data_IF_094046538583
#
_entry.id   IF_094046538583
#
_cell.length_a   1.000
_cell.length_b   1.000
_cell.length_c   1.000
_cell.angle_alpha   90.00
_cell.angle_beta   90.00
_cell.angle_gamma   90.00
#
_symmetry.space_group_name_H-M   'P 1'
#
loop_
_entity.id
_entity.type
_entity.pdbx_description
1 polymer ?
#
# COMPACT_ATOMS: atom_id res chain seq x y z
N UNK A 1 12.49 -12.46 -10.50
CA UNK A 1 11.39 -11.39 -11.13
C UNK A 1 10.45 -11.95 -10.00
N UNK A 2 10.07 -11.12 -9.06
CA UNK A 2 8.62 -10.94 -8.35
C UNK A 2 7.52 -10.89 -9.76
N UNK A 3 6.32 -11.84 -9.80
CA UNK A 3 5.53 -11.62 -10.93
C UNK A 3 4.24 -11.10 -10.27
N UNK A 4 3.88 -9.84 -10.64
CA UNK A 4 3.34 -9.36 -10.08
C UNK A 4 1.30 -10.13 -10.56
N UNK A 5 1.44 -10.52 -11.53
CA UNK A 5 -0.15 -11.45 -11.61
C UNK A 5 -0.08 -12.41 -10.28
N UNK A 6 1.09 -13.14 -10.56
CA UNK A 6 1.21 -14.19 -9.38
C UNK A 6 1.07 -14.12 -8.40
N UNK A 7 1.52 -12.58 -7.68
CA UNK A 7 1.46 -11.92 -6.40
C UNK A 7 -0.09 -11.75 -5.97
N UNK A 8 -0.71 -11.17 -6.90
CA UNK A 8 -2.16 -11.26 -7.01
C UNK A 8 -3.14 -11.69 -7.23
N UNK A 9 -2.78 -13.09 -7.64
CA UNK A 9 -3.11 -14.39 -7.77
C UNK A 9 -3.55 -15.24 -6.20
N UNK A 10 -2.03 -15.12 -5.78
CA UNK A 10 -2.09 -15.08 -4.39
C UNK A 10 -3.00 -15.01 -3.40
N UNK A 11 -2.89 -13.56 -3.41
CA UNK A 11 -3.88 -12.81 -2.40
C UNK A 11 -5.32 -12.69 -2.85
N UNK A 12 -5.54 -13.10 -4.03
CA UNK A 12 -6.79 -12.77 -4.39
C UNK A 12 -7.58 -14.51 -3.68
N UNK A 13 -7.05 -15.69 -3.54
CA UNK A 13 -7.45 -16.61 -3.52
C UNK A 13 -7.64 -16.94 -1.70
N UNK A 14 -6.30 -16.44 -1.24
CA UNK A 14 -6.66 -16.11 0.22
C UNK A 14 -7.93 -14.86 1.00
N UNK A 15 -7.93 -14.11 0.05
CA UNK A 15 -9.38 -13.15 -0.14
C UNK A 15 -10.22 -13.81 -0.14
N UNK A 16 -10.62 -14.73 -1.31
CA UNK A 16 -11.99 -15.27 -1.35
C UNK A 16 -11.73 -16.59 -0.35
N UNK A 17 -11.08 -16.76 0.15
CA UNK A 17 -10.96 -17.68 1.32
C UNK A 17 -11.29 -17.12 2.62
N UNK A 18 -12.17 -15.87 2.59
CA UNK A 18 -12.77 -14.90 3.58
C UNK A 18 -11.38 -14.70 4.84
N UNK A 19 -10.08 -15.15 4.82
CA UNK A 19 -9.48 -14.18 5.64
C UNK A 19 -9.18 -13.26 6.04
N UNK A 20 -9.88 -12.54 6.81
CA UNK A 20 -9.76 -11.05 7.32
C UNK A 20 -8.74 -10.46 8.20
N UNK A 21 -8.05 -11.07 9.12
CA UNK A 21 -7.05 -10.63 10.10
C UNK A 21 -5.86 -10.78 9.64
N UNK A 22 -4.42 -9.54 9.61
CA UNK A 22 -3.45 -9.89 9.36
C UNK A 22 -2.46 -11.04 9.11
N UNK A 23 -2.60 -11.21 10.50
CA UNK A 23 -1.55 -12.14 10.68
C UNK A 23 -2.16 -13.99 10.04
N UNK A 24 -3.57 -14.07 9.96
CA UNK A 24 -3.97 -15.01 9.35
C UNK A 24 -3.59 -14.98 7.86
N UNK A 25 -3.76 -14.07 7.29
CA UNK A 25 -3.79 -14.03 5.81
C UNK A 25 -2.36 -14.21 5.52
N UNK A 26 -1.52 -13.41 5.90
CA UNK A 26 0.01 -13.88 5.88
C UNK A 26 0.40 -14.82 6.24
N UNK A 27 -0.33 -15.12 7.32
CA UNK A 27 0.18 -16.93 7.59
C UNK A 27 -0.69 -18.04 6.69
N UNK A 28 -1.60 -17.57 5.88
CA UNK A 28 -2.12 -18.28 4.68
C UNK A 28 -1.36 -18.25 2.99
N UNK A 29 -1.23 -17.13 2.83
CA UNK A 29 -0.37 -16.68 2.07
C UNK A 29 1.18 -17.13 2.16
N UNK A 30 1.69 -17.53 3.04
CA UNK A 30 3.49 -17.57 2.81
C UNK A 30 3.82 -18.70 2.08
N UNK A 31 3.44 -20.07 2.45
CA UNK A 31 3.80 -21.37 2.35
C UNK A 31 3.47 -21.16 0.38
N UNK A 32 2.35 -20.40 -0.47
CA UNK A 32 2.55 -20.15 -2.03
C UNK A 32 3.45 -19.26 -2.35
N UNK A 33 3.70 -18.31 -0.99
CA UNK A 33 4.58 -16.51 -1.89
C UNK A 33 6.13 -17.35 -2.04
N UNK A 34 6.83 -17.93 -0.35
CA UNK A 34 7.68 -18.38 -0.22
C UNK A 34 8.11 -19.57 -1.17
N UNK A 35 7.08 -20.38 -2.37
CA UNK A 35 7.45 -21.36 -3.26
C UNK A 35 7.58 -20.74 -4.25
N UNK A 36 6.39 -19.68 -4.77
CA UNK A 36 6.46 -18.86 -6.18
C UNK A 36 7.62 -17.86 -6.03
N UNK A 37 7.67 -17.49 -4.93
CA UNK A 37 9.27 -16.77 -4.57
C UNK A 37 10.05 -17.37 -3.66
N UNK A 38 11.30 -18.09 -4.43
CA UNK A 38 12.34 -18.34 -3.25
C UNK A 38 13.25 -17.30 -2.99
N UNK A 39 13.18 -17.13 -1.47
CA UNK A 39 14.42 -15.96 -0.75
C UNK A 39 16.14 -16.75 -0.78
N UNK A 40 16.70 -16.28 -1.52
CA UNK A 40 18.66 -16.93 -1.32
C UNK A 40 19.21 -16.33 0.09
N UNK A 41 19.53 -17.48 0.83
CA UNK A 41 20.14 -17.16 1.93
C UNK A 41 21.59 -16.42 0.98
N UNK A 42 22.05 -15.61 0.83
CA UNK A 42 23.33 -14.97 -0.01
C UNK A 42 23.72 -13.90 0.97
N UNK A 43 24.50 -14.27 2.13
CA UNK A 43 25.33 -12.58 3.10
C UNK A 43 26.27 -12.25 1.48
N UNK A 44 26.31 -11.00 1.72
CA UNK A 44 27.45 -10.47 0.71
C UNK A 44 28.25 -10.48 1.24
N UNK A 45 29.58 -11.38 1.23
CA UNK A 45 30.94 -11.49 2.15
C UNK A 45 32.03 -10.74 0.75
N UNK A 46 32.05 -9.39 1.64
CA UNK A 46 33.82 -9.03 0.87
C UNK A 46 34.07 -7.79 2.18
N UNK A 47 34.69 -8.00 3.44
CA UNK A 47 35.28 -7.35 4.26
C UNK A 47 34.22 -5.77 4.75
N UNK A 48 33.37 -5.41 4.28
CA UNK A 48 32.04 -4.43 4.34
C UNK A 48 31.02 -4.55 5.12
N UNK A 49 30.24 -5.83 5.92
CA UNK A 49 29.15 -6.32 5.73
C UNK A 49 29.01 -6.37 7.72
N UNK A 50 29.96 -5.93 8.54
CA UNK A 50 30.10 -5.27 9.73
C UNK A 50 30.79 -4.43 9.75
N UNK A 51 30.40 -2.99 9.01
CA UNK A 51 30.80 -2.09 8.69
C UNK A 51 30.81 -1.52 10.74
N UNK A 52 31.86 -1.32 11.49
CA UNK A 52 32.02 -0.33 12.85
C UNK A 52 32.24 0.87 12.59
N UNK A 53 31.74 2.10 12.25
CA UNK A 53 32.55 3.27 12.13
C UNK A 53 31.67 4.37 13.14
N UNK A 54 32.69 4.98 13.96
CA UNK A 54 32.20 6.17 14.97
C UNK A 54 31.65 7.41 13.97
N UNK A 55 31.50 7.62 13.27
CA UNK A 55 30.94 8.81 11.76
C UNK A 55 29.70 8.41 11.06
N UNK A 56 28.71 9.22 11.62
CA UNK A 56 27.80 9.08 10.78
C UNK A 56 27.61 9.50 9.21
N UNK A 57 28.41 10.65 8.98
CA UNK A 57 28.54 10.50 7.30
C UNK A 57 29.03 9.13 6.86
N UNK A 58 29.97 8.69 7.45
CA UNK A 58 30.47 7.71 6.82
C UNK A 58 29.35 6.43 7.02
N UNK A 59 28.62 5.93 7.63
CA UNK A 59 27.77 5.18 8.15
C UNK A 59 26.65 5.34 6.72
N UNK A 60 26.14 6.37 6.57
CA UNK A 60 25.17 6.96 5.22
C UNK A 60 25.70 6.70 4.31
N UNK A 61 26.91 7.19 3.62
CA UNK A 61 27.38 6.85 2.79
C UNK A 61 27.51 4.89 2.05
N UNK A 62 28.10 4.42 3.07
CA UNK A 62 28.33 3.20 2.97
C UNK A 62 26.80 2.58 2.91
N UNK A 63 25.69 2.83 3.53
CA UNK A 63 24.23 3.04 3.60
C UNK A 63 23.75 2.49 2.61
N UNK A 64 24.04 4.17 2.00
CA UNK A 64 23.55 4.53 0.20
C UNK A 64 24.17 3.38 -0.76
N UNK A 65 25.85 2.99 -1.02
CA UNK A 65 26.57 2.09 -1.72
C UNK A 65 26.28 0.67 -1.52
N UNK A 66 25.76 0.23 -0.10
CA UNK A 66 25.11 -0.80 0.17
C UNK A 66 23.91 -1.28 -0.61
N UNK A 67 22.79 -0.15 -0.56
CA UNK A 67 21.48 -0.29 -1.44
C UNK A 67 21.85 -0.29 -2.32
N UNK A 68 22.82 0.25 -3.43
CA UNK A 68 22.99 0.63 -5.04
C UNK A 68 23.39 -1.08 -5.04
N UNK A 69 24.63 -1.62 -4.47
CA UNK A 69 24.82 -2.83 -5.18
C UNK A 69 23.74 -3.93 -4.88
N UNK A 70 23.12 -3.83 -3.70
CA UNK A 70 21.84 -5.16 -3.66
C UNK A 70 20.86 -4.86 -4.82
N UNK A 71 20.47 -3.70 -5.25
CA UNK A 71 19.42 -3.19 -6.46
C UNK A 71 19.54 -4.56 -7.60
N UNK A 72 20.63 -4.68 -7.52
CA UNK A 72 21.69 -5.41 -8.98
C UNK A 72 21.68 -7.12 -8.41
N UNK A 73 20.89 -7.41 -7.15
CA UNK A 73 21.39 -8.72 -6.76
C UNK A 73 20.15 -9.81 -6.68
N UNK A 74 19.68 -10.67 -6.91
CA UNK A 74 19.06 -11.92 -6.82
C UNK A 74 18.60 -11.25 -5.46
N UNK A 75 17.35 -11.85 -5.28
CA UNK A 75 16.27 -11.67 -4.45
C UNK A 75 16.24 -12.50 -2.92
N UNK A 76 16.92 -12.15 -1.70
CA UNK A 76 17.71 -12.86 -0.15
C UNK A 76 18.63 -12.51 -0.43
N UNK A 77 19.58 -12.00 -1.01
CA UNK A 77 20.83 -11.20 -1.10
C UNK A 77 20.68 -10.18 -0.07
N UNK A 78 21.81 -9.96 1.10
CA UNK A 78 21.13 -9.35 2.20
C UNK A 78 22.54 -9.12 2.94
N UNK A 79 22.30 -8.07 3.58
CA UNK A 79 23.28 -7.45 4.22
C UNK A 79 23.27 -6.30 5.85
N UNK A 80 24.16 -6.09 6.24
CA UNK A 80 24.26 -5.31 7.52
C UNK A 80 24.80 -4.49 7.73
N UNK A 81 24.36 -3.16 8.08
CA UNK A 81 25.66 -2.00 8.72
C UNK A 81 24.91 -1.81 10.24
N UNK A 82 26.49 -1.76 10.91
CA UNK A 82 26.62 -1.21 11.91
C UNK A 82 26.96 0.34 12.14
N UNK A 83 26.43 1.57 13.11
CA UNK A 83 27.28 2.57 13.82
C UNK A 83 26.98 2.31 15.20
N UNK A 84 27.94 3.33 15.43
CA UNK A 84 28.45 3.69 17.19
C UNK A 84 28.25 5.19 17.26
N UNK A 85 27.46 4.88 18.01
CA UNK A 85 26.95 7.15 17.63
C UNK A 85 28.63 7.41 19.13
N UNK A 86 28.65 8.49 19.03
CA UNK A 86 29.21 9.28 20.11
C UNK A 86 28.49 8.94 21.53
N UNK A 87 27.56 8.74 21.75
CA UNK A 87 27.18 8.14 23.35
C UNK A 87 27.12 6.87 24.21
N UNK A 88 27.57 5.74 22.31
CA UNK A 88 27.68 4.68 22.43
C UNK A 88 26.56 4.01 21.99
N UNK A 89 25.41 4.29 21.54
CA UNK A 89 24.40 4.02 21.01
C UNK A 89 24.72 2.87 19.81
N UNK A 90 24.66 1.74 19.73
CA UNK A 90 24.83 1.14 18.57
C UNK A 90 23.40 0.86 17.40
N UNK A 91 23.35 1.61 16.46
CA UNK A 91 22.70 1.69 15.28
C UNK A 91 22.46 0.51 14.56
N UNK A 92 21.75 -0.34 14.04
CA UNK A 92 22.20 -1.81 13.02
C UNK A 92 21.01 -1.49 12.24
N UNK A 93 21.66 -1.46 11.28
CA UNK A 93 20.60 -1.84 9.93
C UNK A 93 20.62 -3.20 9.13
N UNK A 94 19.66 -3.97 8.88
CA UNK A 94 19.88 -4.84 8.15
C UNK A 94 19.05 -4.33 6.79
N UNK A 95 19.68 -5.02 5.22
CA UNK A 95 19.26 -4.56 3.95
C UNK A 95 18.69 -5.98 3.50
N UNK A 96 18.09 -6.17 2.00
CA UNK A 96 17.90 -7.58 1.52
C UNK A 96 17.34 -6.92 -0.07
N UNK A 97 17.60 -7.58 -0.81
CA UNK A 97 17.38 -7.36 -2.13
C UNK A 97 15.87 -7.95 -1.98
N UNK A 98 15.16 -7.16 -3.07
CA UNK A 98 13.91 -8.34 -3.02
C UNK A 98 13.96 -8.80 -4.43
N UNK A 99 14.61 -8.22 -5.40
CA UNK A 99 14.58 -9.27 -6.47
C UNK A 99 13.87 -8.72 -7.67
N UNK A 100 13.76 -7.51 -7.99
CA UNK A 100 13.10 -5.99 -8.47
C UNK A 100 13.27 -5.07 -8.73
N UNK A 101 14.88 -4.14 -8.60
CA UNK A 101 15.46 -3.79 -8.16
C UNK A 101 15.07 -2.81 -7.08
N UNK A 102 14.36 -3.48 -6.19
CA UNK A 102 14.43 -2.91 -4.85
C UNK A 102 15.18 -3.62 -3.92
N UNK A 103 15.15 -2.83 -2.52
CA UNK A 103 16.21 -3.07 -1.23
C UNK A 103 14.85 -2.89 -0.17
N UNK A 104 14.90 -3.96 0.60
CA UNK A 104 14.36 -3.99 1.87
C UNK A 104 14.84 -3.63 2.79
N UNK A 105 14.26 -2.80 3.97
CA UNK A 105 15.00 -2.23 5.21
C UNK A 105 14.19 -2.73 6.55
N UNK A 106 14.95 -3.50 7.09
CA UNK A 106 14.80 -3.93 8.62
C UNK A 106 14.52 -2.72 9.68
N UNK A 107 14.47 -2.42 10.81
CA UNK A 107 14.51 -1.40 11.66
C UNK A 107 15.88 -1.35 12.12
N UNK A 108 16.27 0.08 11.96
CA UNK A 108 17.81 0.64 12.02
C UNK A 108 17.84 0.93 13.63
N UNK A 109 16.93 0.18 14.44
CA UNK A 109 17.67 0.16 15.84
C UNK A 109 17.14 -1.36 15.92
N UNK A 110 16.70 -2.51 15.47
CA UNK A 110 17.33 -3.54 15.37
C UNK A 110 17.43 -4.74 14.22
N UNK A 111 19.12 -5.36 14.71
CA UNK A 111 19.51 -5.83 13.90
C UNK A 111 18.69 -7.17 13.06
N UNK A 112 18.35 -7.72 12.74
CA UNK A 112 18.14 -8.71 11.99
C UNK A 112 18.91 -9.89 11.24
N UNK A 113 18.72 -11.15 11.92
CA UNK A 113 19.24 -12.33 10.96
C UNK A 113 18.37 -12.34 9.63
N UNK A 114 18.92 -13.14 8.90
CA UNK A 114 18.46 -13.62 7.69
C UNK A 114 17.43 -14.41 7.57
N UNK A 115 16.77 -15.12 8.87
CA UNK A 115 15.24 -15.70 8.80
C UNK A 115 13.97 -14.57 9.12
N UNK A 116 14.58 -13.76 10.15
CA UNK A 116 13.97 -12.86 10.57
C UNK A 116 13.81 -11.49 9.67
N UNK A 117 14.63 -10.74 8.62
CA UNK A 117 14.57 -10.34 7.63
C UNK A 117 13.94 -10.83 6.65
N UNK A 118 13.88 -12.11 5.76
CA UNK A 118 13.72 -12.49 4.75
C UNK A 118 12.04 -12.64 5.04
N UNK A 119 11.72 -13.20 6.57
CA UNK A 119 10.55 -13.19 6.78
C UNK A 119 9.63 -12.04 6.67
N UNK A 120 9.80 -10.47 7.11
CA UNK A 120 9.54 -9.77 7.11
C UNK A 120 9.22 -8.95 6.07
N UNK A 121 10.38 -9.17 5.23
CA UNK A 121 10.57 -8.87 3.27
C UNK A 121 8.86 -9.30 3.00
N UNK A 122 9.07 -11.05 3.31
CA UNK A 122 7.44 -11.59 2.57
C UNK A 122 6.03 -10.88 3.49
N UNK A 123 6.10 -10.52 4.49
CA UNK A 123 5.07 -10.34 5.20
C UNK A 123 4.82 -9.07 4.64
N UNK A 124 5.79 -7.81 4.31
CA UNK A 124 5.50 -6.46 3.88
C UNK A 124 5.05 -6.74 2.66
N UNK A 125 5.28 -7.49 1.26
CA UNK A 125 5.45 -7.40 0.29
C UNK A 125 4.02 -8.02 0.25
N UNK A 126 3.46 -9.36 1.33
CA UNK A 126 2.12 -9.88 1.02
C UNK A 126 0.83 -8.77 1.24
N UNK A 127 1.36 -7.65 2.14
CA UNK A 127 0.64 -6.84 2.53
C UNK A 127 0.43 -6.03 1.92
N UNK A 128 1.31 -5.31 0.96
CA UNK A 128 1.23 -4.19 -0.08
C UNK A 128 0.26 -4.73 -1.54
N UNK A 129 0.53 -5.68 -1.34
CA UNK A 129 -0.10 -6.60 -2.72
C UNK A 129 -1.40 -6.53 -1.90
N UNK A 130 -1.79 -7.32 -0.86
CA UNK A 130 -3.35 -7.10 -0.04
C UNK A 130 -3.73 -5.76 -0.32
N UNK A 131 -3.07 -4.84 -0.07
CA UNK A 131 -3.74 -3.39 0.05
C UNK A 131 -4.38 -3.01 -1.58
N UNK A 132 -3.27 -3.52 -2.15
CA UNK A 132 -3.55 -3.37 -3.96
C UNK A 132 -5.05 -4.15 -4.60
N UNK A 133 -4.85 -5.44 -3.84
CA UNK A 133 -5.97 -5.97 -4.36
C UNK A 133 -6.96 -5.10 -3.90
N UNK A 134 -7.41 -4.31 -2.51
CA UNK A 134 -8.23 -3.99 -2.20
C UNK A 134 -8.83 -2.94 -2.32
N UNK A 135 -7.81 -1.90 -2.98
CA UNK A 135 -7.61 -0.96 -3.80
C UNK A 135 -8.30 -1.27 -5.31
N UNK A 136 -7.85 -2.03 -5.92
CA UNK A 136 -8.60 -2.75 -7.52
C UNK A 136 -9.77 -3.08 -6.92
N UNK A 137 -10.20 -4.23 -5.71
CA UNK A 137 -11.87 -4.47 -5.44
C UNK A 137 -12.35 -2.94 -5.46
N UNK A 138 -12.01 -2.06 -4.65
CA UNK A 138 -13.23 -1.11 -4.61
C UNK A 138 -13.32 -0.47 -5.40
N UNK A 139 -11.96 -0.12 -6.56
CA UNK A 139 -12.23 0.61 -7.80
C UNK A 139 -13.26 -0.24 -8.64
N UNK A 140 -13.12 -1.93 -8.94
CA UNK A 140 -13.82 -2.22 -9.71
C UNK A 140 -15.75 -1.97 -9.45
N UNK A 141 -15.66 -2.57 -8.00
CA UNK A 141 -17.37 -1.74 -7.72
C UNK A 141 -17.62 -0.14 -7.96
N UNK A 142 -16.51 0.74 -8.26
CA UNK A 142 -16.81 2.05 -8.39
C UNK A 142 -17.43 2.33 -9.78
N UNK A 143 -16.39 1.66 -10.90
CA UNK A 143 -16.62 1.26 -12.07
C UNK A 143 -17.74 0.37 -12.55
N UNK A 144 -18.31 -0.45 -11.76
CA UNK A 144 -19.17 -0.86 -11.71
C UNK A 144 -20.78 -0.41 -11.65
N UNK A 145 -20.44 0.26 -10.66
CA UNK A 145 -21.38 1.69 -10.28
C UNK A 145 -21.69 2.66 -11.03
N UNK A 146 -20.88 3.06 -12.01
CA UNK A 146 -20.91 3.94 -12.77
C UNK A 146 -21.79 3.63 -13.75
N UNK A 147 -21.55 2.28 -14.36
CA UNK A 147 -21.78 1.35 -15.45
C UNK A 147 -23.72 1.33 -15.22
N UNK A 148 -24.02 1.14 -14.13
CA UNK A 148 -25.34 0.51 -13.76
C UNK A 148 -25.95 1.88 -13.80
N UNK A 149 -25.35 3.02 -13.08
CA UNK A 149 -25.97 4.57 -12.97
C UNK A 149 -26.68 5.40 -14.59
N UNK A 150 -25.48 4.91 -15.31
CA UNK A 150 -25.94 5.74 -16.35
C UNK A 150 -25.02 7.02 -16.01
N UNK A 151 -24.30 7.39 -15.21
CA UNK A 151 -24.13 9.23 -14.55
C UNK A 151 -23.39 9.91 -15.75
N UNK A 152 -23.32 10.71 -15.87
CA UNK A 152 -22.88 11.58 -17.37
C UNK A 152 -22.09 13.24 -16.50
N UNK A 153 -21.47 13.90 -17.03
CA UNK A 153 -21.33 15.24 -16.81
C UNK A 153 -22.97 16.18 -17.53
N UNK A 154 -22.80 17.06 -16.47
CA UNK A 154 -24.38 17.44 -16.19
C UNK A 154 -25.33 16.84 -15.63
N UNK A 155 -25.06 15.41 -14.81
CA UNK A 155 -25.96 14.89 -14.17
C UNK A 155 -26.51 15.56 -12.80
N UNK A 156 -27.39 16.00 -12.97
CA UNK A 156 -27.67 16.59 -11.29
C UNK A 156 -28.19 15.71 -10.18
N UNK A 157 -27.58 15.04 -9.23
CA UNK A 157 -27.88 14.43 -8.00
C UNK A 157 -28.73 15.14 -6.85
N UNK A 158 -30.17 15.02 -6.43
CA UNK A 158 -30.76 15.44 -4.94
C UNK A 158 -30.07 14.76 -3.93
N UNK A 159 -30.17 15.39 -2.75
CA UNK A 159 -30.33 14.60 -1.32
C UNK A 159 -29.01 13.84 -1.34
N UNK A 160 -28.30 14.10 -1.95
CA UNK A 160 -27.08 13.06 -1.56
C UNK A 160 -25.75 12.97 -0.31
N UNK A 161 -25.31 11.77 0.22
CA UNK A 161 -24.96 11.13 1.08
C UNK A 161 -23.41 11.27 0.44
N UNK A 162 -22.30 11.72 0.53
CA UNK A 162 -20.99 11.46 0.52
C UNK A 162 -20.17 10.70 1.28
N UNK A 163 -19.54 9.86 0.91
CA UNK A 163 -18.60 9.05 2.23
C UNK A 163 -17.65 10.22 2.82
N UNK A 164 -17.77 10.15 3.57
CA UNK A 164 -16.49 10.90 4.45
C UNK A 164 -16.42 12.58 4.11
N UNK A 165 -17.59 12.93 3.77
CA UNK A 165 -17.63 14.32 3.09
C UNK A 165 -19.03 15.01 3.62
N UNK A 166 -20.26 14.12 3.95
CA UNK A 166 -21.26 14.22 4.66
C UNK A 166 -22.03 14.41 3.09
N UNK A 167 -23.72 15.13 3.77
CA UNK A 167 -25.17 15.45 2.98
C UNK A 167 -24.49 16.68 2.36
N UNK A 168 -25.30 16.70 0.69
CA UNK A 168 -25.39 17.36 0.20
C UNK A 168 -26.68 17.90 -0.45
N UNK A 169 -27.27 19.00 -0.89
CA UNK A 169 -28.95 18.98 -1.12
C UNK A 169 -28.84 18.72 -2.71
N UNK A 170 -27.54 19.11 -3.49
CA UNK A 170 -27.59 18.96 -4.89
C UNK A 170 -26.15 18.88 -5.16
N UNK A 171 -25.66 17.92 -5.60
CA UNK A 171 -23.87 17.77 -6.64
C UNK A 171 -24.96 17.58 -7.90
N UNK A 172 -23.71 18.38 -8.88
CA UNK A 172 -23.93 18.16 -10.46
C UNK A 172 -22.50 17.74 -10.79
N UNK A 173 -22.17 16.30 -11.96
CA UNK A 173 -21.14 16.05 -12.50
C UNK A 173 -20.67 16.96 -12.94
N UNK A 174 -19.31 16.84 -12.88
CA UNK A 174 -18.15 17.95 -13.99
C UNK A 174 -17.69 16.67 -14.63
N UNK A 175 -16.89 15.81 -14.50
CA UNK A 175 -16.13 14.93 -15.25
C UNK A 175 -16.14 13.27 -14.22
N UNK A 176 -16.21 12.71 -15.38
CA UNK A 176 -16.53 10.89 -14.91
C UNK A 176 -15.09 9.60 -15.92
N UNK A 177 -14.43 9.80 -14.84
CA UNK A 177 -13.26 8.95 -15.08
C UNK A 177 -13.64 7.46 -15.55
N UNK A 178 -13.09 6.94 -16.09
CA UNK A 178 -12.50 5.60 -16.24
C UNK A 178 -12.29 4.66 -14.89
N UNK A 179 -11.41 4.94 -14.10
CA UNK A 179 -11.46 4.70 -13.00
C UNK A 179 -12.52 4.40 -12.12
N UNK A 180 -13.24 5.10 -12.73
CA UNK A 180 -14.61 5.07 -11.42
C UNK A 180 -14.60 6.30 -10.40
N UNK A 181 -13.34 7.02 -10.69
CA UNK A 181 -13.69 8.70 -10.42
C UNK A 181 -14.70 9.13 -10.99
N UNK A 182 -15.77 10.56 -9.90
CA UNK A 182 -16.37 11.01 -10.39
C UNK A 182 -16.12 13.05 -9.79
N UNK A 183 -15.61 13.50 -10.74
CA UNK A 183 -15.65 14.92 -10.13
C UNK A 183 -17.16 15.87 -9.86
N UNK A 184 -17.42 16.53 -8.79
CA UNK A 184 -18.62 17.28 -8.79
C UNK A 184 -18.63 18.53 -8.15
N UNK A 185 -19.71 19.48 -8.66
CA UNK A 185 -19.81 20.69 -7.59
C UNK A 185 -20.75 20.46 -6.43
N UNK A 186 -20.73 20.42 -5.46
CA UNK A 186 -22.25 20.25 -4.37
C UNK A 186 -22.13 21.81 -3.83
N UNK A 187 -23.37 21.45 -2.88
CA UNK A 187 -23.96 22.48 -2.59
C UNK A 187 -24.45 21.39 -1.12
N UNK A 188 -24.63 22.42 -0.01
CA UNK A 188 -25.36 22.08 1.29
C UNK A 188 -26.61 22.95 1.54
N UNK A 189 -27.32 22.65 2.18
CA UNK A 189 -28.71 23.44 2.30
C UNK A 189 -28.46 24.29 3.00
N UNK A 190 -28.99 25.15 2.86
CA UNK A 190 -28.79 26.60 3.71
C UNK A 190 -27.35 27.42 3.11
N UNK A 191 -26.48 26.75 2.35
CA UNK A 191 -25.05 27.11 1.90
C UNK A 191 -25.20 27.64 0.89
N UNK A 192 -24.54 28.96 0.39
CA UNK A 192 -24.27 29.60 -0.59
C UNK A 192 -22.95 29.02 -1.64
N UNK A 193 -22.01 28.08 -0.32
CA UNK A 193 -20.84 27.63 -1.12
C UNK A 193 -20.94 26.45 -1.47
N UNK A 194 -20.35 26.48 -3.28
CA UNK A 194 -19.91 26.00 -3.57
C UNK A 194 -18.37 24.78 -3.56
N UNK A 195 -18.65 23.46 -3.48
CA UNK A 195 -17.75 22.69 -2.78
C UNK A 195 -17.24 21.48 -4.05
N UNK A 196 -15.99 21.76 -4.60
CA UNK A 196 -15.53 20.82 -5.70
C UNK A 196 -14.76 19.79 -5.27
N UNK A 197 -15.47 18.38 -5.52
CA UNK A 197 -14.35 17.20 -4.98
C UNK A 197 -14.44 15.95 -6.32
N UNK A 198 -13.74 14.83 -5.99
CA UNK A 198 -13.69 14.12 -6.76
C UNK A 198 -13.70 12.81 -5.60
N UNK A 199 -14.34 11.87 -5.84
CA UNK A 199 -14.84 10.73 -5.05
C UNK A 199 -14.90 9.65 -6.30
N UNK A 200 -14.64 8.32 -5.22
CA UNK A 200 -15.41 6.99 -6.14
C UNK A 200 -17.00 6.82 -6.28
N UNK A 201 -17.22 6.90 -7.37
CA UNK A 201 -18.14 6.42 -7.87
C UNK A 201 -19.56 5.64 -6.46
N UNK A 202 -19.21 4.73 -5.51
CA UNK A 202 -20.02 3.68 -4.99
C UNK A 202 -19.82 4.38 -3.75
N UNK A 203 -19.61 5.72 -3.44
CA UNK A 203 -19.27 6.31 -2.26
C UNK A 203 -20.57 7.61 -2.10
N UNK A 204 -21.10 7.49 -3.37
CA UNK A 204 -22.20 8.69 -3.88
C UNK A 204 -23.53 7.68 -3.60
N UNK A 205 -24.21 8.18 -2.02
CA UNK A 205 -25.29 7.60 -2.23
C UNK A 205 -26.69 8.58 -1.93
N UNK A 206 -27.79 8.28 -2.86
CA UNK A 206 -29.03 9.28 -2.92
C UNK A 206 -29.70 8.62 -1.98
N UNK A 207 -30.35 9.61 -1.41
CA UNK A 207 -31.23 9.56 0.13
C UNK A 207 -32.15 9.94 -0.43
N UNK A 208 -33.22 8.45 -0.42
CA UNK A 208 -34.87 8.90 -0.38
C UNK A 208 -35.00 10.39 0.70
N UNK A 209 -36.08 10.35 -0.14
CA UNK A 209 -36.67 12.15 0.57
C UNK A 209 -37.33 11.98 2.17
N UNK A 210 -37.45 10.75 2.49
CA UNK A 210 -38.55 10.64 3.74
C UNK A 210 -37.13 10.09 5.09
N UNK A 211 -35.66 10.15 4.52
CA UNK A 211 -34.58 10.29 5.45
C UNK A 211 -33.98 11.21 6.07
N UNK A 212 -34.31 12.56 5.57
CA UNK A 212 -33.71 13.72 5.79
C UNK A 212 -34.48 14.34 7.60
N UNK A 213 -35.44 14.35 7.89
CA UNK A 213 -35.78 14.70 8.64
C UNK A 213 -35.26 13.99 10.35
N UNK A 214 -34.62 12.44 10.29
CA UNK A 214 -34.14 12.23 11.25
C UNK A 214 -32.72 12.60 11.76
N UNK A 215 -32.24 12.87 11.13
CA UNK A 215 -30.30 13.33 11.27
C UNK A 215 -29.92 15.08 11.15
N UNK A 216 -30.97 15.90 11.76
CA UNK A 216 -29.91 17.56 12.07
C UNK A 216 -29.77 17.57 13.07
#
# INVERSE_FOLDING_TARGET
MIDHDICLSIVTKVAEAGVFYQDAFTKAAALEWNTSFPISDVQLFEDTLELHTNSFQHYLAVRLRLQAVLKERTRGTWATATYTREDGHVEKASFMANGAGGVFSGSPSKAYDFQALSTRMAEMEIYDTRKEYERLKIQSVAIRHLQSTHWRVGTKLRNVRISGLGCFSTVVISAVHPSGHVEMIGTRRGSRKRWEMSVLAQGIIQMDEDVLDKVA
#
